data_IF_051234809599
#
_entry.id   IF_051234809599
#
_cell.length_a   1.000
_cell.length_b   1.000
_cell.length_c   1.000
_cell.angle_alpha   90.00
_cell.angle_beta   90.00
_cell.angle_gamma   90.00
#
_symmetry.space_group_name_H-M   'P 1'
#
loop_
_entity.id
_entity.type
_entity.pdbx_description
1 polymer ?
#
# COMPACT_ATOMS: atom_id res chain seq x y z
N UNK A 1 -39.61 43.50 19.73
CA UNK A 1 -38.35 43.98 20.39
C UNK A 1 -38.60 43.95 21.84
N UNK A 2 -38.06 43.55 22.71
CA UNK A 2 -36.36 43.07 23.04
C UNK A 2 -36.21 42.04 23.52
N UNK A 3 -34.79 41.65 23.59
CA UNK A 3 -33.35 41.88 23.27
C UNK A 3 -32.47 41.09 23.53
N UNK A 4 -31.45 40.55 22.03
CA UNK A 4 -30.23 39.71 22.73
C UNK A 4 -29.48 39.52 24.06
N UNK A 5 -29.17 38.19 24.15
CA UNK A 5 -27.80 38.14 24.56
C UNK A 5 -27.14 36.97 24.26
N UNK A 6 -26.74 36.89 23.13
CA UNK A 6 -25.32 35.85 22.40
C UNK A 6 -24.73 35.15 23.84
N UNK A 7 -24.63 34.06 24.13
CA UNK A 7 -23.72 33.51 25.17
C UNK A 7 -22.73 32.91 23.83
N UNK A 8 -21.39 32.92 24.42
CA UNK A 8 -20.27 32.48 23.33
C UNK A 8 -20.24 31.01 23.73
N UNK A 9 -20.51 30.23 22.58
CA UNK A 9 -19.63 29.09 22.52
C UNK A 9 -18.57 28.93 22.98
N UNK A 10 -18.15 28.54 24.08
CA UNK A 10 -16.65 28.01 24.57
C UNK A 10 -16.53 26.81 23.80
N UNK A 11 -15.15 27.15 22.92
CA UNK A 11 -14.31 26.27 22.29
C UNK A 11 -13.78 25.36 23.55
N UNK A 12 -14.40 24.48 23.96
CA UNK A 12 -13.35 23.08 24.94
C UNK A 12 -12.86 22.48 23.38
N UNK A 13 -11.81 22.58 23.52
CA UNK A 13 -10.49 22.02 22.77
C UNK A 13 -10.93 20.63 23.73
N UNK A 14 -11.46 19.70 22.61
CA UNK A 14 -11.41 18.33 23.67
C UNK A 14 -9.83 17.91 22.69
N UNK A 15 -8.94 18.10 23.79
CA UNK A 15 -7.74 17.05 24.23
C UNK A 15 -7.96 15.98 23.48
N UNK A 16 -8.14 15.50 22.44
CA UNK A 16 -8.09 14.24 21.85
C UNK A 16 -6.64 13.23 22.34
N UNK A 17 -6.91 13.19 24.07
CA UNK A 17 -5.56 12.02 24.54
C UNK A 17 -5.38 10.97 23.94
N UNK A 18 -3.79 11.32 23.54
CA UNK A 18 -3.22 9.74 22.96
C UNK A 18 -4.21 8.36 22.90
N UNK A 19 -4.10 7.95 21.83
CA UNK A 19 -4.50 6.83 21.30
C UNK A 19 -2.95 6.12 21.23
N UNK A 20 -2.69 6.05 22.61
CA UNK A 20 -1.71 4.46 22.82
C UNK A 20 -2.53 3.49 22.67
N UNK A 21 -3.44 2.81 21.69
CA UNK A 21 -3.25 1.68 21.33
C UNK A 21 -1.90 0.98 22.39
N UNK A 22 -2.47 0.15 23.13
CA UNK A 22 -1.61 -0.76 23.50
C UNK A 22 -1.85 -2.06 22.46
N UNK A 23 -0.27 -2.09 21.64
CA UNK A 23 -0.23 -3.28 21.51
C UNK A 23 -0.15 -4.09 21.95
N UNK A 24 -1.60 -4.75 21.44
CA UNK A 24 -1.65 -6.32 22.12
C UNK A 24 -0.45 -7.24 21.11
N UNK A 25 0.37 -7.38 22.93
CA UNK A 25 1.32 -8.17 23.10
C UNK A 25 1.19 -9.44 22.79
N UNK A 26 1.04 -9.94 21.59
CA UNK A 26 1.24 -11.24 21.10
C UNK A 26 2.46 -11.97 22.11
N UNK A 27 1.99 -13.18 23.38
CA UNK A 27 2.65 -13.84 24.03
C UNK A 27 4.04 -14.04 23.18
N UNK A 28 4.98 -13.79 22.60
CA UNK A 28 5.88 -14.26 22.42
C UNK A 28 7.42 -14.58 23.39
N UNK A 29 6.88 -15.59 24.33
CA UNK A 29 7.10 -15.69 25.54
C UNK A 29 8.68 -15.78 25.85
N UNK A 30 9.72 -15.79 25.24
CA UNK A 30 10.86 -16.10 25.04
C UNK A 30 12.17 -15.35 24.49
N UNK A 31 11.48 -14.51 23.62
CA UNK A 31 13.06 -13.13 22.78
C UNK A 31 12.37 -11.55 23.55
N UNK A 32 13.04 -11.13 23.97
CA UNK A 32 13.31 -9.80 24.83
C UNK A 32 12.91 -8.34 23.60
N UNK A 33 11.82 -7.84 23.81
CA UNK A 33 11.96 -6.84 22.37
C UNK A 33 13.25 -5.92 22.43
N UNK A 34 13.79 -5.94 23.94
CA UNK A 34 15.48 -5.14 23.64
C UNK A 34 16.22 -5.82 22.59
N UNK A 35 16.25 -7.55 22.25
CA UNK A 35 16.64 -7.86 21.06
C UNK A 35 16.31 -7.77 20.08
N UNK A 36 15.41 -7.16 19.55
CA UNK A 36 14.52 -6.94 18.15
C UNK A 36 15.14 -5.28 17.99
N UNK A 37 14.77 -4.80 18.85
CA UNK A 37 15.22 -2.97 19.04
C UNK A 37 16.18 -3.27 18.46
N UNK A 38 17.51 -3.72 19.21
CA UNK A 38 18.60 -3.45 18.93
C UNK A 38 19.14 -4.36 17.10
N UNK A 39 18.39 -5.28 16.93
CA UNK A 39 18.76 -5.94 15.60
C UNK A 39 18.05 -4.87 14.62
N UNK A 40 16.95 -3.87 14.64
CA UNK A 40 16.27 -2.90 13.82
C UNK A 40 17.33 -1.71 14.03
N UNK A 41 17.58 -1.48 15.13
CA UNK A 41 18.58 -0.31 14.60
C UNK A 41 20.32 -0.36 14.46
N UNK A 42 20.34 -2.24 14.18
CA UNK A 42 21.70 -2.38 13.41
C UNK A 42 21.09 -2.41 11.96
N UNK A 43 19.85 -2.71 11.67
CA UNK A 43 19.88 -2.70 10.34
C UNK A 43 19.06 -1.68 9.63
N UNK A 44 19.20 -0.59 10.14
CA UNK A 44 18.36 1.13 10.20
C UNK A 44 19.59 1.98 9.65
N UNK A 45 21.31 1.57 10.38
CA UNK A 45 22.42 1.96 9.86
C UNK A 45 23.01 1.65 8.83
N UNK A 46 22.76 0.80 8.05
CA UNK A 46 22.81 0.11 7.01
C UNK A 46 21.99 0.61 5.32
N UNK A 47 20.74 1.94 5.81
CA UNK A 47 20.56 2.47 4.99
C UNK A 47 20.91 3.74 4.26
N UNK A 48 21.93 4.26 4.77
CA UNK A 48 22.76 4.96 4.18
C UNK A 48 24.05 4.70 3.26
N UNK A 49 23.79 3.17 3.49
CA UNK A 49 25.29 2.77 2.29
C UNK A 49 24.36 2.98 0.31
N UNK A 50 25.24 3.06 0.07
CA UNK A 50 24.91 3.03 -1.86
C UNK A 50 24.95 1.40 -2.14
N UNK A 51 24.13 1.30 -3.57
CA UNK A 51 23.75 -0.35 -4.01
C UNK A 51 24.66 -0.99 -4.31
N UNK A 52 25.72 -0.71 -4.95
CA UNK A 52 27.23 -1.19 -5.00
C UNK A 52 28.50 -0.47 -4.68
N UNK A 53 29.97 -1.15 -4.81
CA UNK A 53 30.73 -0.86 -4.43
C UNK A 53 30.91 0.58 -5.57
N UNK A 54 30.63 0.49 -6.83
CA UNK A 54 31.04 1.25 -7.97
C UNK A 54 29.29 2.16 -8.22
N UNK A 55 28.69 2.25 -7.30
CA UNK A 55 27.63 3.28 -7.61
C UNK A 55 27.11 3.93 -6.26
N UNK A 56 27.65 5.04 -5.83
CA UNK A 56 27.86 6.03 -4.49
C UNK A 56 26.38 6.63 -4.51
N UNK A 57 25.05 6.03 -5.11
CA UNK A 57 23.90 6.79 -5.32
C UNK A 57 23.62 6.71 -3.26
N UNK A 58 23.97 7.63 -2.49
CA UNK A 58 23.66 7.68 -0.87
C UNK A 58 22.35 7.43 -0.63
N UNK A 59 21.89 6.79 0.04
CA UNK A 59 20.93 6.09 0.57
C UNK A 59 20.05 4.99 -0.54
N UNK A 60 20.86 4.49 -1.36
CA UNK A 60 19.91 3.35 -2.36
C UNK A 60 19.75 2.19 -1.77
N UNK A 61 20.41 1.75 -0.81
CA UNK A 61 19.21 0.57 -0.01
C UNK A 61 18.50 0.96 0.04
N UNK A 62 18.03 1.82 0.64
CA UNK A 62 16.73 2.85 1.13
C UNK A 62 15.96 2.99 0.43
N UNK A 63 16.05 3.61 -0.96
CA UNK A 63 15.43 3.83 -1.66
C UNK A 63 14.95 1.83 -2.91
N UNK A 64 15.56 1.34 -2.58
CA UNK A 64 15.37 -0.17 -3.01
C UNK A 64 14.26 -0.85 -1.84
N UNK A 65 14.55 -0.25 -0.66
CA UNK A 65 13.64 -1.02 0.25
C UNK A 65 12.06 -0.39 0.57
N UNK A 66 12.30 1.01 0.27
CA UNK A 66 11.07 1.61 -0.22
C UNK A 66 9.92 1.14 -1.81
N UNK A 67 10.77 0.82 -2.45
CA UNK A 67 10.51 0.41 -3.56
C UNK A 67 10.08 -1.04 -3.71
N UNK A 68 10.59 -2.09 -2.52
CA UNK A 68 10.25 -3.34 -2.29
C UNK A 68 8.80 -3.33 -1.70
N UNK A 69 8.86 -1.86 -0.40
CA UNK A 69 7.48 -2.04 0.25
C UNK A 69 6.38 -1.81 -0.88
N UNK A 70 6.19 -0.62 -1.79
CA UNK A 70 5.26 -1.07 -2.62
C UNK A 70 4.89 -2.09 -3.10
N UNK A 71 6.05 -2.43 -4.31
CA UNK A 71 5.33 -4.09 -4.51
C UNK A 71 4.97 -5.09 -3.67
N UNK A 72 5.52 -4.99 -2.46
CA UNK A 72 4.90 -5.66 -1.47
C UNK A 72 3.12 -5.37 -1.50
N UNK A 73 2.82 -4.21 -1.14
CA UNK A 73 1.91 -3.77 -0.67
C UNK A 73 1.02 -4.06 -1.85
N UNK A 74 0.98 -3.95 -3.18
CA UNK A 74 0.27 -4.03 -4.44
C UNK A 74 0.22 -5.50 -4.65
N UNK A 75 1.34 -6.48 -4.38
CA UNK A 75 0.92 -7.69 -4.50
C UNK A 75 0.25 -8.37 -3.22
N UNK A 76 0.20 -7.67 -1.83
CA UNK A 76 -1.03 -7.78 -1.55
C UNK A 76 -2.35 -7.53 -1.39
N UNK A 77 -2.65 -6.35 -1.84
CA UNK A 77 -3.81 -6.08 -2.46
C UNK A 77 -4.86 -6.94 -3.33
N UNK A 78 -3.93 -6.91 -4.52
CA UNK A 78 -3.84 -7.82 -5.81
C UNK A 78 -3.94 -8.94 -5.48
N UNK A 79 -3.43 -9.87 -3.84
CA UNK A 79 -4.00 -11.04 -3.59
C UNK A 79 -5.41 -10.88 -2.93
N UNK A 80 -6.07 -10.15 -2.38
CA UNK A 80 -6.87 -10.24 -1.40
C UNK A 80 -8.38 -9.42 -2.51
N UNK A 81 -8.13 -8.65 -3.40
CA UNK A 81 -8.94 -8.26 -4.43
C UNK A 81 -9.18 -9.74 -5.58
N UNK A 82 -7.95 -10.15 -5.69
CA UNK A 82 -8.39 -11.82 -6.49
C UNK A 82 -9.23 -12.83 -6.14
N UNK A 83 -9.62 -12.94 -4.78
CA UNK A 83 -10.46 -13.31 -4.42
C UNK A 83 -12.06 -12.59 -4.54
N UNK A 84 -12.15 -12.28 -4.98
CA UNK A 84 -13.80 -11.40 -5.56
C UNK A 84 -13.40 -11.05 -7.18
N UNK A 85 -12.38 -10.89 -7.79
CA UNK A 85 -12.31 -10.97 -9.25
C UNK A 85 -11.84 -12.00 -9.78
N UNK A 86 -13.10 -12.46 -10.68
CA UNK A 86 -12.67 -13.86 -11.12
C UNK A 86 -12.37 -13.88 -12.27
N UNK A 87 -11.73 -12.76 -13.24
CA UNK A 87 -11.23 -12.41 -14.14
C UNK A 87 -9.56 -12.39 -14.15
N UNK A 88 -8.33 -12.99 -14.06
CA UNK A 88 -7.25 -13.00 -14.20
C UNK A 88 -6.45 -12.53 -14.61
N UNK A 89 -6.56 -12.40 -16.31
CA UNK A 89 -6.46 -11.27 -17.21
C UNK A 89 -6.65 -9.57 -17.06
N UNK A 90 -7.71 -9.20 -16.51
CA UNK A 90 -8.21 -8.34 -16.04
C UNK A 90 -7.03 -7.40 -15.05
N UNK A 91 -6.38 -8.91 -13.90
CA UNK A 91 -5.86 -8.46 -12.67
C UNK A 91 -4.36 -7.81 -13.43
N UNK A 92 -3.97 -8.65 -14.02
CA UNK A 92 -2.34 -8.80 -15.03
C UNK A 92 -2.60 -7.03 -15.50
N UNK A 93 -3.62 -6.63 -16.76
CA UNK A 93 -4.15 -5.57 -16.93
C UNK A 93 -3.63 -3.91 -15.73
N UNK A 94 -4.44 -4.90 -14.86
CA UNK A 94 -4.27 -3.22 -13.73
C UNK A 94 -2.97 -3.09 -12.71
N UNK A 95 -2.37 -4.79 -12.75
CA UNK A 95 -1.23 -4.34 -12.16
C UNK A 95 -0.20 -3.68 -12.82
N UNK A 96 -0.34 -3.77 -14.38
CA UNK A 96 0.83 -2.97 -15.04
C UNK A 96 0.04 -1.50 -14.68
N UNK A 97 -0.97 -0.91 -15.04
CA UNK A 97 -1.49 0.82 -14.74
C UNK A 97 -1.00 0.66 -13.18
N UNK A 98 -0.98 0.05 -11.92
CA UNK A 98 -0.98 0.23 -10.44
C UNK A 98 0.44 0.39 -10.54
N UNK A 99 1.08 -0.10 -11.16
CA UNK A 99 2.90 -0.58 -11.12
C UNK A 99 3.39 0.90 -11.46
N UNK A 100 2.73 1.40 -12.81
CA UNK A 100 3.46 2.39 -13.47
C UNK A 100 2.46 4.18 -12.59
N UNK A 101 1.81 4.05 -12.16
CA UNK A 101 1.24 4.90 -11.03
C UNK A 101 1.84 5.19 -9.92
N UNK A 102 2.38 4.24 -9.23
CA UNK A 102 3.36 4.07 -8.23
C UNK A 102 4.48 4.35 -8.12
N UNK A 103 5.14 4.43 -9.48
CA UNK A 103 6.78 4.92 -9.74
C UNK A 103 6.44 5.74 -10.13
N UNK A 104 5.69 6.32 -10.85
CA UNK A 104 5.06 8.31 -11.08
C UNK A 104 5.26 8.76 -9.52
N UNK A 105 4.21 8.61 -8.56
CA UNK A 105 3.77 8.89 -7.30
C UNK A 105 4.92 8.66 -6.74
N UNK A 106 5.65 7.88 -6.38
CA UNK A 106 7.27 7.49 -5.49
C UNK A 106 8.30 8.51 -5.96
N UNK A 107 8.28 8.30 -7.47
CA UNK A 107 9.41 8.90 -8.45
C UNK A 107 10.21 7.87 -7.96
N UNK A 108 10.31 6.36 -8.20
CA UNK A 108 10.99 5.17 -7.91
C UNK A 108 11.19 4.90 -9.31
N UNK A 109 12.44 4.79 -10.44
CA UNK A 109 12.73 4.20 -11.38
C UNK A 109 12.53 2.54 -11.59
N UNK A 110 12.38 1.70 -10.35
CA UNK A 110 11.40 0.26 -10.55
C UNK A 110 10.93 -0.78 -9.15
N UNK A 111 10.26 -1.18 -9.34
CA UNK A 111 9.71 -1.91 -8.05
C UNK A 111 10.18 -3.32 -8.07
N UNK A 112 10.74 -3.27 -7.01
CA UNK A 112 11.80 -4.25 -6.36
C UNK A 112 10.94 -5.93 -5.94
N UNK A 113 11.58 -6.70 -6.52
CA UNK A 113 10.79 -8.04 -5.82
C UNK A 113 11.73 -8.20 -4.40
N UNK A 114 13.01 -7.88 -4.04
CA UNK A 114 13.81 -8.46 -2.78
C UNK A 114 13.46 -7.55 -1.61
N UNK A 115 13.49 -7.84 -0.61
CA UNK A 115 13.56 -6.98 0.92
C UNK A 115 14.83 -6.86 1.19
N UNK A 116 16.05 -5.98 0.84
CA UNK A 116 17.11 -6.19 1.59
C UNK A 116 17.59 -5.86 2.60
N UNK A 117 16.45 -4.96 3.05
CA UNK A 117 16.55 -4.67 5.00
C UNK A 117 16.24 -5.67 5.65
N UNK A 118 14.72 -6.19 5.61
CA UNK A 118 14.46 -7.11 6.15
C UNK A 118 15.15 -8.16 5.87
N UNK A 119 15.75 -8.87 5.08
CA UNK A 119 16.34 -10.08 4.54
C UNK A 119 17.79 -9.71 6.01
N UNK A 120 18.02 -8.81 5.43
CA UNK A 120 18.84 -8.21 7.07
C UNK A 120 18.83 -8.76 8.05
N UNK A 121 17.50 -8.44 8.39
CA UNK A 121 17.07 -8.13 9.87
C UNK A 121 17.02 -9.34 10.24
N UNK A 122 16.46 -10.62 9.52
CA UNK A 122 15.82 -11.85 9.81
C UNK A 122 17.19 -12.48 9.78
N UNK A 123 18.19 -12.36 8.92
CA UNK A 123 19.28 -13.20 9.18
C UNK A 123 20.07 -12.37 10.56
N UNK A 124 19.83 -11.55 11.18
CA UNK A 124 20.51 -10.52 12.94
C UNK A 124 19.01 -11.87 13.62
N UNK A 125 18.47 -11.52 13.88
CA UNK A 125 17.72 -12.22 14.40
C UNK A 125 17.71 -14.02 14.38
N UNK A 126 17.89 -14.60 12.77
CA UNK A 126 18.60 -15.60 12.91
C UNK A 126 19.71 -16.02 13.94
N UNK A 127 20.74 -15.33 14.33
CA UNK A 127 21.89 -15.53 15.05
C UNK A 127 21.40 -15.92 16.81
N UNK A 128 20.13 -15.40 16.95
CA UNK A 128 19.41 -15.87 18.31
C UNK A 128 19.30 -16.88 18.38
N UNK A 129 19.29 -18.20 19.62
CA UNK A 129 19.12 -19.37 19.14
C UNK A 129 17.72 -19.60 19.83
N UNK A 130 16.93 -18.37 20.36
CA UNK A 130 16.16 -18.85 20.79
C UNK A 130 14.78 -18.46 19.81
N UNK A 131 15.23 -17.79 18.97
CA UNK A 131 14.35 -17.43 17.71
C UNK A 131 14.40 -18.17 16.73
N UNK A 132 15.86 -19.22 16.30
CA UNK A 132 15.70 -20.39 15.55
C UNK A 132 14.75 -21.47 16.06
N UNK A 133 14.36 -21.89 17.29
CA UNK A 133 13.29 -22.63 18.15
C UNK A 133 11.86 -22.47 17.71
N UNK A 134 11.62 -21.00 17.68
CA UNK A 134 10.41 -20.96 17.38
C UNK A 134 9.68 -21.55 16.28
N UNK A 135 8.31 -22.01 16.58
CA UNK A 135 7.54 -22.26 15.36
C UNK A 135 7.11 -21.08 14.47
N UNK A 136 6.74 -22.11 13.34
CA UNK A 136 6.27 -20.92 11.79
C UNK A 136 6.05 -20.16 12.27
N UNK A 137 4.76 -20.03 12.81
CA UNK A 137 3.84 -19.24 13.08
C UNK A 137 4.25 -17.89 14.36
N UNK A 138 4.30 -18.38 15.20
CA UNK A 138 4.85 -17.85 16.37
C UNK A 138 6.48 -16.88 15.88
N UNK A 139 7.26 -17.68 14.85
CA UNK A 139 8.01 -16.81 14.00
C UNK A 139 7.79 -15.52 13.49
N UNK A 140 6.45 -16.21 12.37
CA UNK A 140 6.26 -14.71 11.16
C UNK A 140 5.55 -14.27 12.20
N UNK A 141 4.70 -13.87 13.52
CA UNK A 141 4.05 -12.88 14.05
C UNK A 141 5.21 -12.43 14.40
N UNK A 142 6.52 -12.51 14.93
CA UNK A 142 7.64 -11.67 15.60
C UNK A 142 8.45 -10.87 14.62
N UNK A 143 8.29 -11.99 13.06
CA UNK A 143 8.78 -11.03 11.97
C UNK A 143 8.43 -9.66 11.42
N UNK A 144 6.83 -9.74 11.53
CA UNK A 144 5.49 -9.01 11.10
C UNK A 144 5.85 -7.99 12.09
N UNK A 145 6.02 -8.49 13.44
CA UNK A 145 6.20 -7.09 14.66
C UNK A 145 7.91 -6.29 14.06
N UNK A 146 8.74 -7.10 14.30
CA UNK A 146 10.26 -6.64 13.69
C UNK A 146 9.95 -5.39 12.50
N UNK A 147 9.27 -6.31 11.17
CA UNK A 147 9.48 -5.23 10.20
C UNK A 147 8.77 -4.13 10.31
N UNK A 148 7.32 -4.44 11.26
CA UNK A 148 7.12 -2.83 11.54
C UNK A 148 7.70 -1.99 12.13
N UNK A 149 8.29 -2.74 13.41
CA UNK A 149 9.39 -1.49 13.97
C UNK A 149 10.23 -0.79 13.48
N UNK A 150 10.70 -1.36 11.77
CA UNK A 150 12.41 -0.87 11.13
C UNK A 150 11.55 -0.04 10.08
N UNK A 151 10.26 -0.74 9.90
CA UNK A 151 9.20 0.78 8.73
C UNK A 151 9.10 1.59 9.76
N UNK A 152 8.64 2.00 10.56
CA UNK A 152 8.81 3.46 11.44
C UNK A 152 9.95 3.93 11.88
N UNK A 153 11.06 3.36 12.07
CA UNK A 153 12.57 3.39 12.37
C UNK A 153 13.01 4.19 11.32
N UNK A 154 12.59 3.31 9.92
CA UNK A 154 13.26 4.58 8.65
C UNK A 154 12.31 5.39 8.58
N UNK A 155 10.71 5.25 8.42
CA UNK A 155 10.07 6.68 8.38
C UNK A 155 10.77 7.88 9.13
N UNK A 156 11.32 8.06 11.17
CA UNK A 156 11.57 8.97 11.80
C UNK A 156 13.23 9.11 11.03
N UNK A 157 13.91 8.06 10.29
CA UNK A 157 14.66 8.72 9.92
C UNK A 157 15.12 9.16 8.49
N UNK A 158 14.13 9.34 7.55
CA UNK A 158 13.56 10.32 6.19
C UNK A 158 13.14 11.20 7.06
N UNK A 159 12.39 11.36 8.18
CA UNK A 159 11.77 12.65 8.68
C UNK A 159 13.11 13.75 9.30
N UNK A 160 13.53 12.91 10.37
CA UNK A 160 14.75 13.94 11.03
C UNK A 160 15.92 14.29 9.94
N UNK A 161 16.16 13.26 8.77
CA UNK A 161 17.07 13.66 7.99
C UNK A 161 16.54 14.47 6.53
N UNK A 162 15.40 15.29 6.61
CA UNK A 162 14.57 16.18 5.60
C UNK A 162 14.93 15.05 4.26
N UNK A 163 14.93 14.19 3.79
CA UNK A 163 15.41 13.03 2.48
C UNK A 163 14.40 13.19 1.84
N UNK A 164 14.81 13.50 0.08
CA UNK A 164 13.46 13.89 -0.57
C UNK A 164 13.20 12.11 -1.14
N UNK A 165 12.34 11.95 -0.18
CA UNK A 165 11.60 10.25 -0.67
C UNK A 165 10.27 10.53 0.05
N UNK A 166 9.82 9.35 -0.24
CA UNK A 166 8.73 9.22 0.41
C UNK A 166 8.71 8.13 1.68
N UNK A 167 8.11 8.59 2.99
CA UNK A 167 7.81 7.47 4.57
C UNK A 167 7.48 6.28 3.57
N UNK A 168 8.05 5.41 4.27
CA UNK A 168 7.03 4.09 4.47
C UNK A 168 5.88 4.21 4.23
N UNK A 169 5.30 4.59 5.19
CA UNK A 169 3.53 5.01 5.68
C UNK A 169 3.16 5.66 4.18
N UNK A 170 3.34 6.79 3.91
CA UNK A 170 3.03 7.09 2.89
C UNK A 170 2.77 6.50 1.75
N UNK A 171 3.98 6.08 1.48
CA UNK A 171 4.27 4.82 -0.07
C UNK A 171 3.00 3.48 0.31
N UNK A 172 3.02 3.25 1.43
CA UNK A 172 1.94 2.11 1.65
C UNK A 172 0.95 2.95 1.40
N UNK A 173 0.00 3.96 2.11
CA UNK A 173 -1.09 5.20 1.87
C UNK A 173 -1.11 5.17 0.24
N UNK A 174 -0.27 5.74 -0.31
CA UNK A 174 -0.18 6.13 -2.47
C UNK A 174 -0.59 4.50 -2.88
N UNK A 175 -0.33 3.65 -2.87
CA UNK A 175 -0.50 2.44 -2.89
C UNK A 175 -1.65 1.81 -2.93
N UNK A 176 -2.12 1.93 -1.63
CA UNK A 176 -3.32 1.74 -1.40
C UNK A 176 -4.83 2.81 -1.92
N UNK A 177 -4.49 4.08 -2.03
CA UNK A 177 -5.48 4.76 -2.91
C UNK A 177 -5.32 4.31 -4.26
N UNK A 178 -3.98 4.26 -4.83
CA UNK A 178 -3.94 4.05 -6.15
C UNK A 178 -4.44 2.93 -6.51
N UNK A 179 -4.43 1.69 -5.68
CA UNK A 179 -5.61 0.28 -5.94
C UNK A 179 -6.69 0.72 -5.80
N UNK A 180 -7.24 1.34 -5.12
CA UNK A 180 -9.00 1.48 -4.56
C UNK A 180 -8.99 2.14 -5.81
N UNK A 181 -8.42 3.03 -6.45
CA UNK A 181 -9.07 3.75 -7.55
C UNK A 181 -9.00 3.24 -8.72
N UNK A 182 -7.78 2.37 -8.87
CA UNK A 182 -8.31 1.20 -10.24
C UNK A 182 -8.88 0.22 -9.74
N UNK A 183 -9.63 -0.64 -8.85
CA UNK A 183 -10.39 -1.12 -8.89
C UNK A 183 -12.00 -0.19 -8.40
N UNK A 184 -12.11 0.10 -8.32
CA UNK A 184 -13.38 1.43 -8.38
C UNK A 184 -13.87 1.70 -9.86
N UNK A 185 -12.95 2.05 -10.64
CA UNK A 185 -13.11 2.08 -12.17
C UNK A 185 -13.43 1.09 -12.34
N UNK A 186 -13.59 -0.50 -11.86
CA UNK A 186 -14.25 -1.64 -12.52
C UNK A 186 -15.70 -1.55 -12.38
N UNK A 187 -16.24 -1.20 -11.20
CA UNK A 187 -17.16 -1.36 -10.57
C UNK A 187 -18.39 -0.39 -11.82
N UNK A 188 -17.57 0.54 -11.71
CA UNK A 188 -18.60 2.09 -12.67
C UNK A 188 -18.32 1.62 -14.01
N UNK A 189 -17.27 0.60 -14.41
CA UNK A 189 -17.57 0.11 -16.08
C UNK A 189 -17.98 -0.88 -16.21
N UNK A 190 -17.91 -2.04 -15.41
CA UNK A 190 -18.93 -2.85 -15.35
C UNK A 190 -20.91 -2.32 -15.35
N UNK A 191 -21.04 -1.93 -14.29
CA UNK A 191 -22.27 -0.99 -14.29
C UNK A 191 -22.78 -0.31 -15.54
N UNK A 192 -22.02 0.49 -16.14
CA UNK A 192 -22.42 1.47 -17.23
C UNK A 192 -22.00 0.15 -18.77
N UNK A 193 -21.46 -0.66 -18.68
CA UNK A 193 -21.02 -1.99 -19.75
C UNK A 193 -22.60 -2.21 -20.15
N UNK A 194 -23.32 -3.07 -18.35
CA UNK A 194 -24.41 -3.58 -17.98
C UNK A 194 -25.82 -2.37 -18.85
N UNK A 195 -25.78 -1.36 -18.02
CA UNK A 195 -26.40 -0.86 -18.70
C UNK A 195 -26.74 -0.23 -20.14
N UNK A 196 -25.68 -0.25 -20.47
CA UNK A 196 -25.23 0.38 -21.79
C UNK A 196 -25.82 -1.15 -23.02
N UNK A 197 -25.94 -2.30 -22.72
CA UNK A 197 -26.36 -3.49 -23.13
C UNK A 197 -27.44 -3.70 -23.08
N UNK A 198 -27.93 -3.20 -21.83
CA UNK A 198 -29.67 -3.86 -21.85
C UNK A 198 -30.13 -2.14 -22.00
N UNK A 199 -29.74 -1.27 -22.60
CA UNK A 199 -30.54 0.00 -23.33
C UNK A 199 -30.25 -0.23 -24.93
N UNK A 200 -29.13 -0.61 -25.49
CA UNK A 200 -29.32 -1.14 -26.67
C UNK A 200 -29.83 -1.85 -27.44
N UNK A 201 -30.04 -3.34 -26.04
CA UNK A 201 -30.51 -4.16 -26.71
C UNK A 201 -32.11 -4.12 -27.15
N UNK A 202 -32.68 -3.23 -25.84
CA UNK A 202 -33.85 -3.05 -26.03
C UNK A 202 -34.61 -2.18 -26.97
N UNK A 203 -33.57 -1.33 -27.35
CA UNK A 203 -33.86 -0.49 -28.54
C UNK A 203 -33.45 -1.05 -30.02
N UNK A 204 -33.04 -1.53 -29.94
CA UNK A 204 -32.35 -2.47 -31.24
C UNK A 204 -33.39 -3.75 -31.52
N UNK A 205 -33.76 -4.33 -30.38
CA UNK A 205 -34.71 -5.98 -30.31
C UNK A 205 -33.73 -6.88 -30.80
N UNK A 206 -32.36 -6.81 -30.17
CA UNK A 206 -31.48 -7.65 -30.49
C UNK A 206 -30.68 -7.76 -29.10
N UNK A 207 -30.24 -8.58 -28.82
CA UNK A 207 -29.08 -9.30 -27.79
C UNK A 207 -27.72 -8.89 -27.72
N UNK A 208 -27.36 -7.84 -27.45
CA UNK A 208 -25.56 -7.48 -27.13
C UNK A 208 -25.07 -7.21 -26.12
N UNK A 209 -24.07 -8.17 -26.14
CA UNK A 209 -23.59 -8.11 -24.99
C UNK A 209 -21.56 -7.39 -24.90
N UNK A 210 -21.69 -5.79 -24.27
CA UNK A 210 -20.25 -5.01 -23.88
C UNK A 210 -19.45 -5.67 -23.26
N UNK A 211 -20.13 -6.64 -22.51
CA UNK A 211 -19.27 -7.16 -21.37
C UNK A 211 -17.38 -7.44 -21.85
N UNK A 212 -17.53 -7.92 -22.86
CA UNK A 212 -15.87 -8.42 -23.59
C UNK A 212 -15.35 -6.94 -24.16
N UNK A 213 -15.94 -5.64 -24.18
CA UNK A 213 -15.37 -4.16 -24.61
C UNK A 213 -14.40 -3.87 -23.90
N UNK A 214 -13.62 -3.25 -23.84
CA UNK A 214 -12.78 -2.38 -23.06
C UNK A 214 -13.30 -0.77 -22.99
N UNK A 215 -13.41 -0.42 -21.35
CA UNK A 215 -13.94 0.71 -20.90
C UNK A 215 -13.63 1.96 -21.58
N UNK A 216 -13.17 1.97 -22.35
CA UNK A 216 -12.01 3.23 -23.08
C UNK A 216 -13.33 3.52 -24.66
N UNK A 217 -13.29 2.29 -24.92
CA UNK A 217 -14.05 2.31 -25.73
C UNK A 217 -15.87 2.38 -25.69
N UNK A 218 -15.72 1.89 -24.62
CA UNK A 218 -17.74 2.46 -24.31
C UNK A 218 -17.75 3.93 -24.08
N UNK A 219 -16.75 4.32 -22.82
CA UNK A 219 -16.39 6.01 -22.78
C UNK A 219 -16.94 6.85 -24.15
N UNK A 220 -15.89 6.38 -25.26
CA UNK A 220 -16.25 6.86 -26.82
C UNK A 220 -16.90 6.78 -27.48
N UNK A 221 -17.99 5.59 -27.44
CA UNK A 221 -19.22 5.22 -28.11
C UNK A 221 -20.63 5.83 -26.86
N UNK A 222 -20.81 5.73 -25.56
CA UNK A 222 -21.34 6.46 -24.98
C UNK A 222 -21.87 7.72 -25.43
N UNK A 223 -21.31 9.32 -25.70
CA UNK A 223 -22.02 10.32 -26.53
C UNK A 223 -22.45 10.62 -27.25
N UNK A 224 -22.03 9.05 -28.32
CA UNK A 224 -23.00 8.74 -29.39
C UNK A 224 -24.41 8.17 -29.68
N UNK A 225 -24.19 7.49 -28.46
CA UNK A 225 -25.85 6.63 -28.01
C UNK A 225 -26.14 7.75 -27.62
N UNK A 226 -26.59 8.09 -26.96
CA UNK A 226 -26.99 9.77 -25.89
C UNK A 226 -27.29 10.28 -26.35
N UNK A 227 -26.90 10.67 -28.05
CA UNK A 227 -28.19 11.37 -28.48
C UNK A 227 -28.86 10.77 -29.42
N UNK A 228 -28.91 9.53 -30.18
CA UNK A 228 -30.10 8.85 -30.64
C UNK A 228 -31.30 8.14 -29.57
N UNK A 229 -30.93 8.30 -28.25
CA UNK A 229 -31.68 7.52 -27.00
C UNK A 229 -31.96 8.78 -26.26
#
# INVERSE_FOLDING_TARGET
MPSNKINPIHSSYVYSGKCHEEQAAIPVRNISHKTIEKAVLKTVKLIKKGVSKDNDEKYGVLKNHISYVCNSEINRILTEKSGTISNGKLIGIKQKSINQQVLMGTKLDYLMCSAPLQNYLTSLLDRDPTFKKLNKDDRQALLSQAYEMLDGKIDEKIIAKKLKMPTIAASKELVAVICETEFSKVESDAKMKKRLSEEVSKELDVELNFGDFCGETLNEIEPIFSKYF
#
